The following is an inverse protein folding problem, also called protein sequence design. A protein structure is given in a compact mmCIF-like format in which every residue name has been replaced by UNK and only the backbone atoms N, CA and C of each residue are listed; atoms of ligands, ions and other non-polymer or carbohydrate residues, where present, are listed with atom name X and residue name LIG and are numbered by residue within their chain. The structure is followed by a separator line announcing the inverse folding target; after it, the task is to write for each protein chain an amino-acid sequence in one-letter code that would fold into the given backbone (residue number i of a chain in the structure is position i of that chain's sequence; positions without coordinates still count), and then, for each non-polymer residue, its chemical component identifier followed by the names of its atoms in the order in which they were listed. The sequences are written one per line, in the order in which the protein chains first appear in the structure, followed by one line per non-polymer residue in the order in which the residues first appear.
data_IF_508393489934
#
_entry.id   IF_508393489934
#
_cell.length_a   1.000
_cell.length_b   1.000
_cell.length_c   1.000
_cell.angle_alpha   90.00
_cell.angle_beta   90.00
_cell.angle_gamma   90.00
#
_symmetry.space_group_name_H-M   'P 1'
#
loop_
_entity.id
_entity.type
_entity.pdbx_description
1 polymer ?
#
# COMPACT_ATOMS: atom_id res chain seq x y z
N UNK A 1 -29.66 29.88 28.31
CA UNK A 1 -30.97 29.10 27.52
C UNK A 1 -31.19 28.17 28.97
N UNK A 2 -32.81 28.66 29.80
CA UNK A 2 -33.25 27.96 30.55
C UNK A 2 -34.27 26.74 29.49
N UNK A 3 -34.02 25.55 30.17
CA UNK A 3 -34.22 24.32 29.48
C UNK A 3 -35.28 24.20 30.92
N UNK A 4 -36.83 23.54 30.83
CA UNK A 4 -37.06 23.15 31.90
C UNK A 4 -37.47 21.32 31.43
N UNK A 5 -36.45 21.10 32.13
CA UNK A 5 -36.40 19.42 32.58
C UNK A 5 -36.91 18.74 33.46
N UNK A 6 -37.88 18.17 33.47
CA UNK A 6 -38.26 17.21 34.61
C UNK A 6 -38.51 18.46 35.89
N UNK A 7 -38.42 19.31 36.03
CA UNK A 7 -39.48 20.32 37.03
C UNK A 7 -38.22 20.86 37.70
N UNK A 8 -36.82 21.18 36.79
CA UNK A 8 -35.99 21.77 37.24
C UNK A 8 -35.35 22.89 36.53
N UNK A 9 -35.36 24.14 37.34
CA UNK A 9 -34.85 25.28 36.46
C UNK A 9 -32.99 24.88 36.38
N UNK A 10 -32.51 24.46 35.27
CA UNK A 10 -31.38 24.43 34.92
C UNK A 10 -30.59 25.94 33.77
N UNK A 11 -30.37 26.87 34.46
CA UNK A 11 -29.48 27.88 33.43
C UNK A 11 -27.85 26.89 32.96
N UNK A 12 -28.15 26.98 31.84
CA UNK A 12 -27.06 26.79 31.46
C UNK A 12 -26.39 27.72 30.72
N UNK A 13 -25.13 28.08 31.22
CA UNK A 13 -24.75 29.33 31.25
C UNK A 13 -23.59 28.33 29.76
N UNK A 14 -23.68 29.41 28.53
CA UNK A 14 -23.17 28.60 27.47
C UNK A 14 -23.61 27.55 26.81
N UNK A 15 -25.02 27.77 26.80
CA UNK A 15 -25.80 26.20 26.12
C UNK A 15 -25.57 26.44 24.36
N UNK A 16 -25.48 27.87 23.60
CA UNK A 16 -24.87 27.79 22.62
C UNK A 16 -23.50 26.52 22.59
N UNK A 17 -22.88 26.89 23.22
CA UNK A 17 -21.47 25.92 22.80
C UNK A 17 -21.54 24.59 23.27
N UNK A 18 -22.49 24.13 24.27
CA UNK A 18 -22.73 22.59 24.26
C UNK A 18 -23.42 22.41 23.20
N UNK A 19 -24.34 23.23 22.99
CA UNK A 19 -25.17 22.70 21.11
C UNK A 19 -24.22 22.85 20.18
N UNK A 20 -23.45 23.29 19.92
CA UNK A 20 -22.59 23.50 19.08
C UNK A 20 -21.56 22.08 19.23
N UNK A 21 -21.41 22.16 20.58
CA UNK A 21 -20.15 20.74 20.67
C UNK A 21 -21.04 19.61 19.88
N UNK A 22 -21.80 19.32 20.72
CA UNK A 22 -22.92 17.80 20.61
C UNK A 22 -23.18 17.90 18.77
N UNK A 23 -23.65 19.24 18.32
CA UNK A 23 -23.94 19.44 16.93
C UNK A 23 -22.45 18.99 16.13
N UNK A 24 -21.60 19.02 16.35
CA UNK A 24 -20.12 18.75 15.75
C UNK A 24 -20.03 17.50 16.09
N UNK A 25 -19.61 16.64 17.02
CA UNK A 25 -19.84 15.36 17.63
C UNK A 25 -20.45 14.41 16.63
N UNK A 26 -21.81 14.72 16.21
CA UNK A 26 -22.86 14.17 15.74
C UNK A 26 -22.08 14.31 14.20
N UNK A 27 -21.99 15.67 13.30
CA UNK A 27 -21.85 15.54 12.58
C UNK A 27 -20.71 15.02 12.18
N UNK A 28 -19.11 15.26 13.01
CA UNK A 28 -18.07 14.15 12.76
C UNK A 28 -18.20 12.74 12.63
N UNK A 29 -19.12 12.39 13.36
CA UNK A 29 -19.46 10.41 13.39
C UNK A 29 -20.43 10.16 12.23
N UNK A 30 -20.94 10.95 11.89
CA UNK A 30 -21.79 10.60 10.78
C UNK A 30 -21.00 10.72 9.06
N UNK A 31 -20.38 11.58 9.15
CA UNK A 31 -19.04 12.10 8.35
C UNK A 31 -18.05 11.01 7.88
N UNK A 32 -17.62 10.81 9.44
CA UNK A 32 -17.09 9.27 9.06
C UNK A 32 -17.39 8.39 8.78
N UNK A 33 -18.53 7.73 9.35
CA UNK A 33 -18.98 6.62 8.87
C UNK A 33 -19.32 6.64 7.22
N UNK A 34 -19.53 8.06 6.83
CA UNK A 34 -19.93 8.09 4.99
C UNK A 34 -18.78 7.63 4.34
N UNK A 35 -17.71 8.57 4.97
CA UNK A 35 -16.05 8.78 4.19
C UNK A 35 -15.21 7.68 4.29
N UNK A 36 -15.83 7.24 5.94
CA UNK A 36 -14.72 5.32 5.81
C UNK A 36 -14.37 4.67 4.77
N UNK A 37 -15.52 4.03 3.72
CA UNK A 37 -15.31 3.05 2.99
C UNK A 37 -14.59 3.94 1.54
N UNK A 38 -14.74 5.18 1.57
CA UNK A 38 -13.67 6.17 0.40
C UNK A 38 -12.28 5.24 0.55
N UNK A 39 -11.73 5.58 1.78
CA UNK A 39 -10.27 4.71 1.09
C UNK A 39 -10.08 3.54 0.66
N UNK A 40 -10.74 2.52 1.40
CA UNK A 40 -10.81 1.23 0.28
C UNK A 40 -11.15 1.06 -1.01
N UNK A 41 -12.22 2.03 -1.66
CA UNK A 41 -12.42 2.38 -2.69
C UNK A 41 -11.67 2.97 -4.09
N UNK A 42 -11.39 3.68 -2.93
CA UNK A 42 -9.61 4.07 -3.68
C UNK A 42 -8.51 3.79 -3.78
N UNK A 43 -8.17 2.44 -3.11
CA UNK A 43 -7.52 1.72 -3.20
C UNK A 43 -7.55 0.71 -4.37
N UNK A 44 -8.89 0.06 -4.47
CA UNK A 44 -9.05 -0.72 -5.35
C UNK A 44 -9.18 0.14 -6.63
N UNK A 45 -9.83 0.95 -6.58
CA UNK A 45 -9.33 1.92 -8.27
C UNK A 45 -8.15 2.26 -8.69
N UNK A 46 -7.05 2.62 -7.75
CA UNK A 46 -5.90 1.97 -8.39
C UNK A 46 -5.43 0.85 -8.85
N UNK A 47 -5.80 -0.32 -7.85
CA UNK A 47 -5.53 -1.50 -8.34
C UNK A 47 -6.08 -1.84 -9.67
N UNK A 48 -7.34 -1.32 -9.86
CA UNK A 48 -8.32 -2.27 -10.92
C UNK A 48 -7.77 -1.09 -12.09
N UNK A 49 -7.21 0.03 -11.85
CA UNK A 49 -6.79 0.64 -13.47
C UNK A 49 -5.16 0.34 -13.64
N UNK A 50 -4.22 -0.03 -12.49
CA UNK A 50 -3.18 -0.69 -12.73
C UNK A 50 -2.95 -2.14 -13.58
N UNK A 51 -3.90 -3.20 -13.24
CA UNK A 51 -4.24 -4.38 -13.73
C UNK A 51 -4.58 -4.01 -15.22
N UNK A 52 -5.83 -3.22 -15.49
CA UNK A 52 -6.14 -2.76 -17.06
C UNK A 52 -4.45 -2.28 -17.88
N UNK A 53 -4.16 -1.28 -17.06
CA UNK A 53 -2.73 -0.65 -17.73
C UNK A 53 -1.65 -1.79 -17.93
N UNK A 54 -1.51 -2.97 -17.52
CA UNK A 54 -0.88 -3.94 -17.40
C UNK A 54 -1.26 -4.70 -18.26
N UNK A 55 -2.40 -4.93 -18.26
CA UNK A 55 -3.07 -6.03 -19.32
C UNK A 55 -2.68 -5.10 -21.20
N UNK A 56 -2.80 -3.97 -21.11
CA UNK A 56 -2.68 -2.80 -22.11
C UNK A 56 -1.37 -3.60 -22.43
N UNK A 57 -0.68 -3.07 -22.01
CA UNK A 57 1.19 -3.11 -21.82
C UNK A 57 1.36 -4.41 -22.56
N UNK A 58 0.58 -5.75 -21.46
CA UNK A 58 1.16 -6.72 -22.11
C UNK A 58 0.75 -7.42 -23.56
N UNK A 59 -0.61 -7.21 -23.95
CA UNK A 59 -0.98 -6.80 -24.99
C UNK A 59 -0.87 -6.53 -26.44
N UNK A 60 0.39 -4.88 -25.91
CA UNK A 60 1.08 -4.31 -26.81
C UNK A 60 2.61 -5.02 -27.31
N UNK A 61 2.89 -5.71 -25.84
CA UNK A 61 4.18 -6.74 -26.23
C UNK A 61 3.92 -8.01 -27.00
N UNK A 62 2.87 -8.31 -26.68
CA UNK A 62 2.55 -9.87 -27.43
C UNK A 62 1.58 -9.68 -28.96
N UNK A 63 1.66 -8.70 -29.21
CA UNK A 63 0.45 -7.86 -30.44
C UNK A 63 0.89 -9.39 -31.66
N UNK A 64 2.39 -9.59 -32.09
CA UNK A 64 2.57 -10.63 -33.08
C UNK A 64 2.51 -11.71 -32.59
N UNK A 65 2.22 -12.21 -31.61
CA UNK A 65 1.39 -13.74 -30.96
C UNK A 65 0.04 -13.52 -31.21
N UNK A 66 -0.74 -12.44 -30.41
CA UNK A 66 -2.05 -12.72 -30.66
C UNK A 66 -2.59 -12.35 -32.49
N UNK A 67 -1.93 -11.90 -33.25
CA UNK A 67 -2.63 -11.49 -34.41
C UNK A 67 -1.89 -13.34 -35.33
N UNK A 68 -1.21 -13.43 -34.64
CA UNK A 68 -0.97 -15.18 -35.22
C UNK A 68 -1.75 -16.10 -35.17
N UNK A 69 -2.08 -15.82 -33.81
CA UNK A 69 -3.41 -16.83 -33.57
C UNK A 69 -4.67 -16.50 -33.37
N UNK A 70 -4.91 -15.13 -33.84
CA UNK A 70 -6.04 -14.89 -33.95
C UNK A 70 -7.06 -14.64 -32.79
N UNK A 71 -6.43 -14.34 -31.68
CA UNK A 71 -6.33 -14.24 -30.51
C UNK A 71 -7.14 -13.04 -29.94
N UNK A 72 -7.67 -11.70 -31.38
CA UNK A 72 -7.78 -10.46 -30.88
C UNK A 72 -9.48 -10.31 -29.83
N UNK A 73 -10.49 -11.47 -29.86
CA UNK A 73 -11.79 -11.03 -29.96
C UNK A 73 -11.77 -11.65 -27.98
N UNK A 74 -10.57 -12.54 -27.77
CA UNK A 74 -10.41 -13.42 -26.43
C UNK A 74 -10.00 -11.91 -25.85
N UNK A 75 -8.21 -11.52 -26.52
CA UNK A 75 -8.09 -10.34 -25.49
C UNK A 75 -8.87 -9.51 -25.21
N UNK A 76 -9.90 -8.82 -26.34
CA UNK A 76 -10.59 -7.45 -26.45
C UNK A 76 -11.65 -8.16 -24.96
N UNK A 77 -12.20 -9.09 -24.99
CA UNK A 77 -12.99 -9.50 -23.90
C UNK A 77 -12.37 -9.22 -22.53
N UNK A 78 -10.78 -10.13 -22.40
CA UNK A 78 -10.58 -9.65 -21.27
C UNK A 78 -9.86 -8.39 -20.78
N UNK A 79 -9.85 -7.62 -21.81
CA UNK A 79 -9.95 -6.14 -21.33
C UNK A 79 -11.19 -5.32 -20.90
N UNK A 80 -12.26 -5.79 -21.46
CA UNK A 80 -13.50 -5.13 -21.31
C UNK A 80 -14.39 -5.40 -20.28
N UNK A 81 -13.64 -6.35 -19.28
CA UNK A 81 -13.86 -7.48 -18.05
C UNK A 81 -13.07 -6.37 -16.96
N UNK A 82 -12.07 -5.89 -17.16
CA UNK A 82 -11.31 -5.42 -16.50
C UNK A 82 -11.49 -3.76 -16.29
N UNK A 83 -11.71 -2.98 -17.78
CA UNK A 83 -12.60 -1.60 -17.88
C UNK A 83 -13.69 -1.74 -16.57
N UNK A 84 -14.79 -2.73 -16.79
CA UNK A 84 -16.12 -2.66 -16.55
C UNK A 84 -15.42 -2.82 -14.75
N UNK A 85 -14.59 -3.34 -14.32
CA UNK A 85 -14.35 -3.07 -13.31
C UNK A 85 -13.85 -2.01 -12.27
N UNK A 86 -13.20 -1.52 -13.21
CA UNK A 86 -12.86 0.23 -13.46
C UNK A 86 -13.64 1.13 -13.30
N UNK A 87 -14.86 0.72 -14.22
CA UNK A 87 -15.84 1.61 -14.10
C UNK A 87 -16.91 1.17 -13.32
N UNK A 88 -17.03 0.24 -12.48
CA UNK A 88 -17.87 -0.49 -11.74
C UNK A 88 -17.61 0.78 -10.03
N UNK A 89 -15.80 0.44 -9.75
CA UNK A 89 -15.48 1.12 -8.59
C UNK A 89 -15.56 2.43 -8.68
N UNK A 90 -15.57 3.09 -10.03
CA UNK A 90 -15.35 4.85 -9.83
C UNK A 90 -16.86 5.00 -9.55
N UNK A 91 -18.11 4.04 -9.92
CA UNK A 91 -19.59 4.51 -10.00
C UNK A 91 -19.58 4.62 -8.45
N UNK A 92 -19.21 3.57 -7.48
CA UNK A 92 -19.11 3.14 -6.48
C UNK A 92 -18.65 4.78 -5.38
N UNK A 93 -17.44 5.04 -5.99
CA UNK A 93 -16.84 6.10 -5.65
C UNK A 93 -17.79 7.21 -5.08
N UNK A 94 -18.33 7.36 -7.03
CA UNK A 94 -19.22 8.78 -6.93
C UNK A 94 -20.40 8.74 -6.41
N UNK A 95 -20.69 7.60 -6.03
CA UNK A 95 -22.16 7.56 -5.26
C UNK A 95 -21.78 7.99 -3.53
N UNK A 96 -20.21 7.52 -3.24
CA UNK A 96 -19.95 8.06 -1.67
C UNK A 96 -19.40 9.25 -1.68
N UNK A 97 -18.58 10.05 -2.28
CA UNK A 97 -18.71 11.32 -3.02
C UNK A 97 -19.54 12.07 -2.89
N UNK A 98 -21.50 12.36 -3.82
CA UNK A 98 -22.28 12.33 -3.61
C UNK A 98 -22.90 12.39 -2.12
N UNK A 99 -23.11 11.40 -1.29
CA UNK A 99 -23.30 11.49 -0.25
C UNK A 99 -22.70 11.88 0.64
N UNK A 100 -21.02 12.39 0.80
CA UNK A 100 -20.76 13.57 1.96
C UNK A 100 -20.76 14.90 1.15
N UNK A 101 -20.94 15.15 0.05
CA UNK A 101 -21.36 16.40 -0.47
C UNK A 101 -22.70 16.67 0.00
N UNK A 102 -24.07 16.24 0.06
CA UNK A 102 -24.92 16.06 0.21
C UNK A 102 -24.86 16.07 2.02
N UNK A 103 -24.37 15.17 2.78
CA UNK A 103 -24.19 15.49 3.73
C UNK A 103 -23.49 16.73 4.38
N UNK A 104 -22.54 17.25 3.87
CA UNK A 104 -21.82 18.63 4.22
C UNK A 104 -22.65 19.44 4.46
N UNK A 105 -23.50 19.57 2.63
CA UNK A 105 -24.19 21.04 2.45
C UNK A 105 -25.55 20.96 3.65
N UNK A 106 -25.96 19.76 3.77
CA UNK A 106 -26.98 20.09 4.42
C UNK A 106 -26.85 19.77 6.47
N UNK A 107 -25.65 19.81 6.20
CA UNK A 107 -25.06 19.70 7.64
C UNK A 107 -24.64 21.60 8.50
N UNK A 108 -23.88 22.02 7.27
CA UNK A 108 -23.72 23.58 6.91
C UNK A 108 -24.60 24.55 7.11
N UNK A 109 -26.43 24.12 6.23
CA UNK A 109 -27.30 25.02 6.23
C UNK A 109 -28.13 24.93 7.44
N UNK A 110 -28.24 23.72 7.88
CA UNK A 110 -29.00 23.15 9.47
C UNK A 110 -28.35 24.31 10.44
N UNK A 111 -26.64 24.11 10.34
CA UNK A 111 -25.97 24.91 11.38
C UNK A 111 -25.56 26.75 11.30
N UNK A 112 -26.02 26.86 9.93
CA UNK A 112 -26.16 28.35 9.55
C UNK A 112 -27.68 29.43 10.04
N UNK A 113 -28.47 28.19 10.06
CA UNK A 113 -30.33 28.78 10.74
C UNK A 113 -30.41 28.83 12.36
N UNK A 114 -29.85 27.42 12.69
CA UNK A 114 -30.13 27.25 14.10
C UNK A 114 -29.71 28.68 15.34
N UNK A 115 -28.93 28.75 15.34
CA UNK A 115 -28.62 30.06 15.95
C UNK A 115 -29.65 31.09 15.84
N UNK A 116 -29.80 31.57 14.86
CA UNK A 116 -30.74 32.73 14.37
C UNK A 116 -32.23 31.79 14.56
N UNK A 117 -33.00 30.83 14.67
CA UNK A 117 -34.01 30.15 15.52
C UNK A 117 -33.80 30.54 16.70
N UNK A 118 -32.79 30.23 17.62
CA UNK A 118 -32.71 30.22 19.30
C UNK A 118 -32.70 31.55 19.41
N UNK A 119 -32.40 32.00 18.92
CA UNK A 119 -31.99 33.82 18.97
C UNK A 119 -33.22 34.78 18.78
N UNK A 120 -34.21 34.22 18.12
CA UNK A 120 -35.56 34.83 17.38
C UNK A 120 -36.22 35.28 18.66
N UNK A 121 -36.58 34.21 19.29
CA UNK A 121 -37.51 34.75 20.64
C UNK A 121 -37.07 36.34 21.46
N UNK A 122 -35.79 36.21 21.63
CA UNK A 122 -35.39 37.35 22.37
C UNK A 122 -34.98 38.64 21.51
N UNK A 123 -34.55 38.02 20.31
CA UNK A 123 -34.92 39.41 19.73
C UNK A 123 -36.49 40.18 19.62
N UNK A 124 -37.46 39.65 18.95
CA UNK A 124 -38.79 40.05 19.13
C UNK A 124 -39.64 40.43 20.89
N UNK A 125 -38.76 39.87 21.36
CA UNK A 125 -38.94 40.07 23.24
C UNK A 125 -37.95 41.65 23.10
N UNK A 126 -37.39 42.13 22.33
CA UNK A 126 -36.45 43.49 22.50
C UNK A 126 -35.20 43.34 23.78
N UNK A 127 -35.02 41.97 24.24
CA UNK A 127 -34.03 41.59 25.10
C UNK A 127 -33.14 41.74 24.31
N UNK A 128 -32.54 41.13 22.58
CA UNK A 128 -31.58 41.92 21.89
C UNK A 128 -31.36 42.50 20.73
N UNK A 129 -30.58 43.39 20.39
CA UNK A 129 -30.98 44.15 19.21
C UNK A 129 -30.28 43.02 17.84
N UNK A 130 -31.32 43.41 17.04
CA UNK A 130 -30.67 43.01 15.66
C UNK A 130 -29.01 42.66 15.71
N UNK A 131 -27.83 43.87 16.46
CA UNK A 131 -26.73 43.79 16.15
C UNK A 131 -26.36 42.47 16.95
N UNK A 132 -26.79 42.61 18.11
CA UNK A 132 -26.42 41.85 19.11
C UNK A 132 -26.57 40.13 18.45
N UNK A 133 -27.81 39.59 18.35
CA UNK A 133 -28.09 38.55 17.44
C UNK A 133 -27.25 37.92 16.17
N UNK A 134 -26.54 39.08 15.53
CA UNK A 134 -25.77 39.03 14.13
C UNK A 134 -24.08 38.24 14.87
N UNK A 135 -23.77 39.04 16.00
CA UNK A 135 -22.66 38.87 16.84
C UNK A 135 -22.77 37.29 17.46
N UNK A 136 -24.24 36.69 17.93
CA UNK A 136 -24.31 35.71 18.52
C UNK A 136 -23.91 34.65 17.12
N UNK A 137 -24.81 34.48 16.15
CA UNK A 137 -24.47 34.12 14.57
C UNK A 137 -23.24 33.75 14.12
N UNK A 138 -22.64 34.82 14.09
CA UNK A 138 -20.88 34.49 14.10
C UNK A 138 -20.19 33.78 14.81
N UNK A 139 -20.00 34.46 15.97
CA UNK A 139 -19.45 33.77 17.38
C UNK A 139 -20.05 32.40 17.33
N UNK A 140 -20.85 31.75 17.10
CA UNK A 140 -21.10 30.43 16.82
C UNK A 140 -21.13 29.58 15.52
N UNK A 141 -20.82 30.33 14.40
CA UNK A 141 -20.50 30.07 13.24
C UNK A 141 -18.29 29.64 13.45
N UNK A 142 -17.81 30.96 13.65
CA UNK A 142 -16.52 30.78 14.24
C UNK A 142 -16.18 29.53 15.35
N UNK A 143 -16.97 29.17 15.66
CA UNK A 143 -16.74 27.96 17.09
C UNK A 143 -17.19 27.07 16.49
N UNK A 144 -18.20 26.83 15.83
CA UNK A 144 -18.18 25.27 15.27
C UNK A 144 -17.67 24.91 13.84
N UNK A 145 -16.76 26.07 12.98
CA UNK A 145 -15.68 26.51 12.18
C UNK A 145 -14.70 25.35 12.66
N UNK A 146 -14.21 26.13 13.54
CA UNK A 146 -13.07 25.72 14.78
C UNK A 146 -13.28 24.04 14.89
N UNK A 147 -14.42 23.38 15.30
CA UNK A 147 -14.45 21.95 16.00
C UNK A 147 -15.09 21.42 14.51
N UNK A 148 -15.08 21.51 13.72
CA UNK A 148 -15.48 21.00 12.83
C UNK A 148 -14.05 20.64 11.80
N UNK A 149 -12.97 21.25 12.39
CA UNK A 149 -12.04 21.04 11.98
C UNK A 149 -11.09 19.56 11.61
N UNK A 150 -11.69 18.58 12.90
CA UNK A 150 -11.56 17.73 12.64
C UNK A 150 -11.89 17.08 12.03
N UNK A 151 -13.73 16.90 11.70
CA UNK A 151 -14.27 16.41 10.21
C UNK A 151 -14.05 16.97 9.21
N UNK A 152 -12.90 17.67 8.48
CA UNK A 152 -12.73 18.23 7.29
C UNK A 152 -11.29 17.73 7.37
N UNK A 153 -10.55 17.34 8.24
CA UNK A 153 -9.06 16.82 8.44
C UNK A 153 -9.28 15.58 8.17
N UNK A 154 -9.77 14.97 8.38
CA UNK A 154 -10.26 13.54 8.94
C UNK A 154 -9.79 12.83 7.49
N UNK A 155 -10.36 12.96 6.50
CA UNK A 155 -9.57 12.24 5.45
C UNK A 155 -7.92 12.21 5.31
N UNK A 156 -7.41 13.66 5.42
CA UNK A 156 -5.80 13.70 5.64
C UNK A 156 -5.20 12.88 6.30
N UNK A 157 -5.81 12.92 7.71
CA UNK A 157 -5.20 12.10 9.11
C UNK A 157 -5.10 10.28 8.45
N UNK A 158 -6.26 10.34 7.82
CA UNK A 158 -6.54 8.73 7.17
C UNK A 158 -5.70 8.46 6.29
N UNK A 159 -5.24 9.21 5.60
CA UNK A 159 -3.92 9.23 4.57
C UNK A 159 -2.76 8.79 4.82
N UNK A 160 -2.76 9.81 6.19
CA UNK A 160 -1.05 10.06 6.66
C UNK A 160 -0.88 8.63 7.03
N UNK A 161 -1.93 8.40 7.91
CA UNK A 161 -1.79 7.17 9.06
C UNK A 161 -1.81 5.71 7.95
N UNK A 162 -2.31 5.73 6.92
CA UNK A 162 -2.19 5.02 5.68
C UNK A 162 -0.66 4.71 5.12
N UNK A 163 -0.03 5.45 5.29
CA UNK A 163 1.56 5.84 4.81
C UNK A 163 2.40 5.78 5.68
N UNK A 164 1.75 5.99 6.62
CA UNK A 164 2.84 5.49 8.25
C UNK A 164 2.88 3.91 8.18
N UNK A 165 1.51 3.26 8.06
CA UNK A 165 1.17 2.03 8.30
C UNK A 165 1.97 1.14 7.03
N UNK A 166 2.50 1.85 6.01
CA UNK A 166 3.11 0.96 5.00
C UNK A 166 4.41 1.15 5.61
N UNK A 167 5.02 2.27 5.81
CA UNK A 167 6.23 1.84 6.05
C UNK A 167 6.66 1.40 7.07
N UNK A 168 5.77 1.19 8.40
CA UNK A 168 5.98 0.27 9.21
C UNK A 168 5.65 -1.01 8.72
N UNK A 169 5.09 -0.98 7.97
CA UNK A 169 5.24 -2.96 7.56
C UNK A 169 6.01 -3.37 6.32
N UNK A 170 6.82 -2.08 5.82
CA UNK A 170 7.20 -2.66 5.52
C UNK A 170 8.94 -2.60 5.83
N UNK A 171 9.41 -1.89 6.67
CA UNK A 171 10.05 -1.70 7.94
C UNK A 171 10.00 -3.46 8.39
N UNK A 172 8.66 -3.68 8.88
CA UNK A 172 8.96 -5.20 9.42
C UNK A 172 9.36 -6.27 8.57
N UNK A 173 9.00 -6.44 7.13
CA UNK A 173 9.09 -7.44 6.05
C UNK A 173 10.46 -7.39 6.55
N UNK A 174 11.12 -6.41 6.00
CA UNK A 174 12.84 -6.00 5.82
C UNK A 174 13.48 -6.76 7.09
N UNK A 175 13.18 -6.37 8.11
CA UNK A 175 13.87 -7.23 9.15
C UNK A 175 13.15 -8.93 9.04
N UNK A 176 12.12 -9.02 8.94
CA UNK A 176 11.55 -10.53 8.85
C UNK A 176 12.65 -11.05 7.46
N UNK A 177 13.06 -9.99 6.47
CA UNK A 177 14.07 -11.24 5.34
C UNK A 177 15.15 -11.19 6.01
N UNK A 178 15.79 -10.15 6.67
CA UNK A 178 17.07 -10.30 7.42
C UNK A 178 17.22 -11.05 8.40
N UNK A 179 16.52 -11.66 8.86
CA UNK A 179 15.82 -12.62 9.92
C UNK A 179 16.35 -14.19 9.20
N UNK A 180 15.21 -14.09 8.54
CA UNK A 180 15.09 -15.51 7.29
C UNK A 180 17.02 -15.66 6.74
N UNK A 181 17.35 -14.54 6.64
CA UNK A 181 18.96 -14.80 5.88
C UNK A 181 19.87 -15.30 7.17
N UNK A 182 19.89 -14.72 8.39
CA UNK A 182 20.57 -15.07 9.30
C UNK A 182 20.58 -16.23 9.43
N UNK A 183 19.46 -16.92 9.82
CA UNK A 183 18.17 -18.34 10.05
C UNK A 183 18.80 -18.93 8.78
N UNK A 184 19.20 -18.77 7.64
CA UNK A 184 18.88 -19.83 6.57
C UNK A 184 20.67 -20.57 6.76
N UNK A 185 21.50 -19.96 7.72
CA UNK A 185 22.69 -20.67 8.02
C UNK A 185 23.95 -19.90 6.54
N UNK A 186 23.07 -19.25 5.97
CA UNK A 186 23.97 -19.44 4.61
C UNK A 186 25.52 -18.39 4.70
N UNK A 187 26.70 -19.56 4.50
CA UNK A 187 28.06 -18.79 5.16
C UNK A 187 28.63 -18.89 3.90
N UNK A 188 28.43 -17.79 3.26
CA UNK A 188 29.55 -17.45 1.76
C UNK A 188 30.57 -17.13 2.30
N UNK A 189 31.65 -17.36 2.06
CA UNK A 189 32.80 -17.61 2.35
C UNK A 189 33.83 -17.07 1.29
N UNK A 190 34.41 -16.16 1.07
CA UNK A 190 35.48 -15.88 -0.01
C UNK A 190 36.66 -16.26 0.45
N UNK A 191 37.25 -17.11 -0.49
CA UNK A 191 38.42 -17.78 -0.40
C UNK A 191 39.67 -17.22 -1.62
N UNK A 192 40.57 -17.30 -1.23
CA UNK A 192 41.67 -16.96 -2.06
C UNK A 192 42.48 -18.39 -2.84
N UNK A 193 41.54 -19.41 -2.69
CA UNK A 193 41.69 -20.55 -3.43
C UNK A 193 40.99 -20.29 -4.53
N UNK A 194 41.28 -20.74 -5.98
CA UNK A 194 40.39 -20.74 -7.00
C UNK A 194 39.62 -21.90 -7.13
N UNK A 195 38.53 -22.22 -6.42
CA UNK A 195 37.67 -23.18 -6.04
C UNK A 195 36.59 -22.42 -5.60
N UNK A 196 35.29 -22.89 -6.24
CA UNK A 196 33.77 -22.89 -5.74
C UNK A 196 33.58 -24.13 -5.26
N UNK A 197 33.07 -24.30 -3.82
CA UNK A 197 32.62 -25.45 -2.73
C UNK A 197 31.11 -24.98 -2.73
N UNK A 198 29.85 -26.08 -2.51
CA UNK A 198 29.34 -26.22 -2.07
C UNK A 198 28.83 -27.65 -1.12
N UNK A 199 28.75 -27.41 0.11
CA UNK A 199 28.50 -28.46 0.56
C UNK A 199 26.86 -28.48 1.25
N UNK A 200 26.39 -29.86 0.89
CA UNK A 200 25.36 -30.19 1.33
C UNK A 200 24.42 -28.71 1.11
N UNK A 201 23.96 -28.54 0.07
CA UNK A 201 23.47 -27.07 -0.71
C UNK A 201 21.94 -28.02 -0.49
N UNK A 202 20.74 -27.14 0.10
CA UNK A 202 19.11 -27.20 0.08
C UNK A 202 19.14 -26.17 -0.76
N UNK A 203 17.88 -26.18 -1.78
CA UNK A 203 17.42 -24.83 -2.42
C UNK A 203 15.95 -25.51 -2.80
N UNK A 204 15.10 -24.30 -1.80
CA UNK A 204 13.72 -24.27 -1.79
C UNK A 204 13.22 -23.12 -2.04
N UNK A 205 11.75 -23.30 -2.47
CA UNK A 205 11.05 -22.36 -2.94
C UNK A 205 10.67 -21.40 -1.37
N UNK A 206 10.13 -19.89 -1.89
CA UNK A 206 9.67 -19.34 -0.85
C UNK A 206 8.76 -19.25 0.08
N UNK A 207 7.89 -20.63 -0.44
CA UNK A 207 6.80 -20.96 0.41
C UNK A 207 7.21 -22.35 1.38
N UNK A 208 8.72 -22.33 1.53
CA UNK A 208 9.43 -23.75 2.02
C UNK A 208 9.91 -25.15 2.27
N UNK A 209 8.98 -24.90 0.45
CA UNK A 209 9.29 -26.31 -0.22
C UNK A 209 10.56 -26.67 -0.67
N UNK A 210 11.51 -27.69 -0.02
CA UNK A 210 12.57 -27.71 -1.05
C UNK A 210 12.74 -29.09 -2.43
N UNK A 211 13.12 -27.83 -3.47
CA UNK A 211 12.71 -28.70 -4.89
C UNK A 211 14.38 -29.63 -4.84
N UNK A 212 15.13 -29.50 -4.77
CA UNK A 212 16.58 -30.55 -4.08
C UNK A 212 17.55 -30.14 -3.02
N UNK A 213 18.39 -31.17 -2.63
CA UNK A 213 19.14 -31.45 -1.81
C UNK A 213 20.36 -31.62 -3.01
N UNK A 214 21.96 -30.79 -3.00
CA UNK A 214 22.77 -30.99 -3.45
C UNK A 214 23.72 -31.42 -2.71
N UNK A 215 24.74 -32.69 -2.97
CA UNK A 215 25.50 -33.04 -2.21
C UNK A 215 26.50 -32.27 -2.35
N UNK A 216 28.13 -32.81 -1.75
CA UNK A 216 29.10 -32.12 -1.82
C UNK A 216 29.25 -31.60 -3.42
N UNK A 217 29.92 -30.51 -4.27
CA UNK A 217 30.38 -30.09 -5.55
C UNK A 217 31.60 -29.30 -4.61
N UNK A 218 32.52 -29.36 -5.50
CA UNK A 218 33.20 -28.63 -5.94
C UNK A 218 34.02 -28.45 -7.61
N UNK A 219 33.86 -27.24 -7.69
CA UNK A 219 34.45 -26.44 -9.53
C UNK A 219 35.73 -25.84 -9.26
N UNK A 220 36.56 -26.22 -10.19
CA UNK A 220 38.50 -25.51 -10.07
C UNK A 220 38.03 -24.55 -11.02
N UNK A 221 39.20 -23.65 -11.07
CA UNK A 221 39.24 -22.70 -11.93
C UNK A 221 39.85 -23.09 -13.27
N UNK A 222 39.22 -22.84 -14.55
CA UNK A 222 39.23 -23.23 -15.52
C UNK A 222 38.46 -24.37 -15.93
N UNK A 223 37.34 -24.80 -15.22
CA UNK A 223 36.78 -26.35 -14.99
C UNK A 223 35.79 -25.89 -15.76
N UNK A 224 34.61 -26.76 -16.39
CA UNK A 224 33.65 -26.15 -17.30
C UNK A 224 32.79 -27.28 -16.48
N UNK A 225 31.57 -27.01 -15.83
CA UNK A 225 30.89 -28.01 -15.23
C UNK A 225 29.33 -27.32 -16.10
N UNK A 226 28.92 -28.61 -16.36
CA UNK A 226 27.34 -28.58 -16.40
C UNK A 226 25.92 -29.02 -15.94
N UNK A 227 25.00 -28.33 -15.91
CA UNK A 227 23.83 -28.40 -14.73
C UNK A 227 23.08 -29.03 -15.44
N UNK A 228 23.01 -30.09 -15.45
CA UNK A 228 21.67 -30.96 -16.47
C UNK A 228 20.44 -31.36 -15.55
N UNK A 229 19.32 -31.32 -16.45
CA UNK A 229 18.33 -32.18 -15.72
C UNK A 229 17.06 -31.39 -16.58
N UNK A 230 15.51 -31.66 -15.67
CA UNK A 230 14.63 -31.83 -16.30
C UNK A 230 14.47 -30.10 -15.95
N UNK A 231 13.12 -29.88 -16.87
CA UNK A 231 12.65 -28.24 -16.62
C UNK A 231 12.08 -27.83 -14.98
N UNK A 232 12.54 -27.19 -14.56
CA UNK A 232 11.68 -27.03 -13.11
C UNK A 232 12.59 -27.61 -11.66
N UNK A 233 13.45 -28.06 -12.02
CA UNK A 233 14.07 -28.76 -11.24
C UNK A 233 14.67 -27.96 -10.08
N UNK A 234 14.70 -26.98 -10.15
CA UNK A 234 15.22 -25.82 -9.45
C UNK A 234 16.70 -25.19 -10.09
N UNK A 235 17.37 -25.05 -11.50
CA UNK A 235 18.33 -24.55 -11.65
C UNK A 235 18.85 -23.16 -11.61
N UNK A 236 18.01 -22.79 -12.45
CA UNK A 236 17.71 -21.08 -11.95
C UNK A 236 18.03 -20.62 -10.78
N UNK A 237 17.32 -21.61 -9.64
CA UNK A 237 17.58 -20.87 -8.01
C UNK A 237 18.46 -21.04 -7.67
N UNK A 238 19.33 -22.29 -8.27
CA UNK A 238 20.43 -22.78 -7.68
C UNK A 238 21.83 -21.75 -8.13
N UNK A 239 21.67 -21.05 -9.01
CA UNK A 239 22.45 -20.31 -9.80
C UNK A 239 22.03 -18.68 -8.55
N UNK A 240 20.68 -18.62 -8.87
CA UNK A 240 20.24 -17.21 -7.76
C UNK A 240 20.78 -17.45 -5.90
N UNK A 241 21.17 -18.96 -5.58
CA UNK A 241 21.37 -19.14 -4.25
C UNK A 241 22.77 -18.87 -4.27
N UNK A 242 23.82 -19.42 -5.18
CA UNK A 242 25.29 -19.44 -5.51
C UNK A 242 25.69 -17.74 -5.67
N UNK A 243 24.49 -16.98 -6.62
CA UNK A 243 24.90 -14.94 -6.33
C UNK A 243 24.46 -14.49 -4.87
N UNK A 244 24.04 -15.30 -4.31
CA UNK A 244 23.50 -14.75 -2.60
C UNK A 244 22.31 -14.15 -2.83
N UNK A 245 21.32 -14.21 -4.11
CA UNK A 245 20.41 -13.67 -4.03
C UNK A 245 18.98 -14.13 -3.77
N UNK A 246 19.01 -15.59 -3.63
CA UNK A 246 18.03 -16.71 -2.92
C UNK A 246 18.35 -17.25 -2.08
N UNK A 247 17.16 -16.99 -0.73
CA UNK A 247 17.67 -17.38 0.17
C UNK A 247 16.59 -18.41 1.21
N UNK A 248 16.93 -20.10 0.97
CA UNK A 248 16.23 -21.03 1.02
C UNK A 248 16.59 -21.86 2.14
N UNK A 249 16.43 -22.39 3.48
CA UNK A 249 17.56 -23.30 3.95
C UNK A 249 19.58 -23.17 4.45
N UNK A 250 19.65 -23.90 4.80
CA UNK A 250 21.06 -24.09 5.47
C UNK A 250 21.94 -24.73 4.34
N UNK A 251 23.05 -23.67 3.93
CA UNK A 251 24.07 -23.70 3.27
C UNK A 251 25.38 -23.71 3.51
N UNK A 252 26.53 -24.12 3.67
CA UNK A 252 27.89 -23.58 3.77
C UNK A 252 28.43 -23.33 1.97
N UNK A 253 28.37 -22.09 1.58
CA UNK A 253 29.08 -21.94 0.48
C UNK A 253 30.43 -21.13 0.31
N UNK A 254 31.33 -21.92 -0.07
CA UNK A 254 32.55 -21.08 -0.60
C UNK A 254 33.00 -20.76 -1.83
N UNK A 255 33.40 -19.54 -1.96
CA UNK A 255 33.01 -19.02 -3.19
C UNK A 255 34.47 -17.75 -3.89
N UNK A 256 34.47 -17.65 -5.10
CA UNK A 256 35.31 -16.92 -6.25
C UNK A 256 35.02 -15.99 -7.14
N UNK A 257 34.86 -15.03 -7.57
CA UNK A 257 34.27 -13.90 -8.08
C UNK A 257 33.43 -14.75 -9.13
N UNK A 258 32.23 -14.25 -9.90
CA UNK A 258 32.18 -14.97 -11.18
C UNK A 258 31.04 -14.07 -12.11
N UNK A 259 30.99 -15.14 -13.46
CA UNK A 259 30.14 -14.17 -14.26
C UNK A 259 29.40 -15.64 -14.67
N UNK A 260 27.96 -15.26 -15.21
CA UNK A 260 26.78 -16.19 -15.62
C UNK A 260 26.63 -15.28 -17.23
N UNK A 261 26.81 -17.07 -18.11
CA UNK A 261 26.05 -16.54 -19.65
C UNK A 261 25.01 -17.79 -19.92
N UNK A 262 23.58 -17.42 -20.20
CA UNK A 262 23.06 -17.92 -20.50
C UNK A 262 23.13 -18.23 -22.79
N UNK A 263 23.06 -19.52 -22.91
CA UNK A 263 23.45 -19.91 -24.40
C UNK A 263 22.27 -20.76 -24.40
N UNK A 264 20.79 -20.79 -24.85
CA UNK A 264 19.64 -21.17 -25.00
C UNK A 264 19.21 -22.00 -23.76
N UNK A 265 18.59 -23.61 -24.09
CA UNK A 265 17.62 -24.26 -23.01
C UNK A 265 18.90 -24.51 -21.50
N UNK A 266 20.32 -24.11 -22.06
CA UNK A 266 21.34 -24.91 -21.19
C UNK A 266 22.31 -23.77 -21.13
N UNK A 267 22.38 -23.77 -19.76
CA UNK A 267 23.13 -22.59 -18.51
C UNK A 267 24.65 -23.27 -18.52
N UNK A 268 25.88 -22.55 -19.25
CA UNK A 268 27.32 -22.68 -18.79
C UNK A 268 27.39 -21.43 -17.92
N UNK A 269 28.22 -22.57 -16.95
CA UNK A 269 29.26 -21.51 -16.14
C UNK A 269 30.15 -21.44 -16.43
N UNK A 270 30.98 -19.98 -16.55
CA UNK A 270 32.25 -19.83 -16.90
C UNK A 270 33.08 -19.38 -16.16
N UNK A 271 33.45 -19.94 -14.88
CA UNK A 271 34.61 -19.54 -13.88
C UNK A 271 36.18 -18.77 -14.28
N UNK A 272 36.11 -17.55 -14.72
CA UNK A 272 37.48 -16.80 -15.56
C UNK A 272 37.66 -16.19 -13.95
N UNK A 273 39.03 -16.63 -13.65
CA UNK A 273 39.69 -16.26 -12.51
C UNK A 273 40.56 -15.27 -12.94
N UNK A 274 40.32 -14.07 -12.89
CA UNK A 274 41.32 -12.72 -13.42
C UNK A 274 42.13 -12.59 -11.87
N UNK A 275 43.05 -12.64 -11.83
CA UNK A 275 44.10 -12.25 -10.68
C UNK A 275 44.20 -10.76 -10.92
N UNK A 276 43.73 -9.58 -10.17
CA UNK A 276 44.19 -8.00 -10.29
C UNK A 276 45.12 -8.09 -9.66
N UNK A 277 46.24 -7.99 -10.76
CA UNK A 277 47.35 -7.26 -10.05
C UNK A 277 47.19 -6.13 -9.32
N UNK A 278 47.65 -5.65 -8.27
CA UNK A 278 48.22 -4.67 -7.54
C UNK A 278 48.52 -3.54 -8.93
N UNK A 279 47.54 -2.24 -8.96
CA UNK A 279 48.09 -1.58 -9.66
C UNK A 279 47.61 0.17 -9.68
N UNK A 280 48.01 0.75 -8.71
CA UNK A 280 48.11 2.19 -9.08
C UNK A 280 46.77 2.88 -7.22
N UNK A 281 47.40 3.42 -6.45
CA UNK A 281 46.74 4.25 -5.91
C UNK A 281 46.68 5.37 -6.46
N UNK A 282 45.21 5.88 -6.22
CA UNK A 282 45.08 7.18 -5.56
C UNK A 282 44.12 8.01 -4.89
#
# INVERSE_FOLDING_TARGET
MSVDLLGHHIEILGAMVWAALLYAGIGSWIMHKIGKPLIGLNFMQQKFEADLRFSMIRLRENAEGVALYQGEKTEQQELELKFDSVWKNTWKIMRKQKQMVGFNSGYSQIASIFPLVITAPRFFSGAIKLGGMMQIVNAFGQVMDAMSWFVNSYASIASWKASVDRLTTYHEHMIEAREQTIKSQLHIQLSNQDHLTLNQCSVGLPNKEILFTLGNLSITAGEHTLIAGPSGLGKSSLMKTIAGIWVVTPIDLLMVKFTFYKRSNNLIVHLFAFRKTNGFSY
#
